data_IF_293959798194
#
_entry.id   IF_293959798194
#
_cell.length_a   1.000
_cell.length_b   1.000
_cell.length_c   1.000
_cell.angle_alpha   90.00
_cell.angle_beta   90.00
_cell.angle_gamma   90.00
#
_symmetry.space_group_name_H-M   'P 1'
#
loop_
_entity.id
_entity.type
_entity.pdbx_description
1 polymer ?
#
# COMPACT_ATOMS: atom_id res chain seq x y z
N UNK A 1 4.77 28.38 36.17
CA UNK A 1 4.54 28.01 34.71
C UNK A 1 4.24 26.20 35.12
N UNK A 2 3.27 26.54 34.20
CA UNK A 2 2.09 25.27 34.51
C UNK A 2 2.68 24.48 33.45
N UNK A 3 2.58 22.87 33.81
CA UNK A 3 3.53 21.41 31.99
C UNK A 3 2.03 21.81 31.93
N UNK A 4 2.06 21.83 30.70
CA UNK A 4 0.85 21.23 29.73
C UNK A 4 0.50 20.12 29.80
N UNK A 5 -0.55 19.48 30.16
CA UNK A 5 -1.13 18.26 30.51
C UNK A 5 -0.62 17.03 29.32
N UNK A 6 -0.30 17.92 27.93
CA UNK A 6 0.28 17.14 26.92
C UNK A 6 1.68 16.65 26.58
N UNK A 7 2.68 17.20 27.79
CA UNK A 7 4.15 16.27 27.50
C UNK A 7 4.57 15.39 28.34
N UNK A 8 3.51 14.78 29.11
CA UNK A 8 3.67 13.29 29.88
C UNK A 8 3.44 12.42 28.55
N UNK A 9 4.62 11.75 27.98
CA UNK A 9 4.07 10.43 27.41
C UNK A 9 3.59 9.73 28.06
N UNK A 10 3.09 9.33 29.13
CA UNK A 10 2.19 8.35 30.01
C UNK A 10 0.75 8.75 29.79
N UNK A 11 0.25 9.90 29.24
CA UNK A 11 -0.84 10.54 29.26
C UNK A 11 -1.48 10.78 28.28
N UNK A 12 -2.44 10.23 27.91
CA UNK A 12 -3.46 9.91 26.90
C UNK A 12 -3.53 8.56 26.16
N UNK A 13 -4.50 8.45 25.35
CA UNK A 13 -4.59 6.92 24.66
C UNK A 13 -2.68 6.65 24.01
N UNK A 14 -2.41 5.46 24.22
CA UNK A 14 -1.66 5.24 23.44
C UNK A 14 -1.79 5.21 21.62
N UNK A 15 -1.02 6.07 20.78
CA UNK A 15 -1.46 6.29 19.56
C UNK A 15 -1.71 4.49 18.51
N UNK A 16 -2.01 4.51 17.67
CA UNK A 16 -2.44 3.64 17.05
C UNK A 16 -1.28 2.37 17.11
N UNK A 17 -1.09 1.70 17.32
CA UNK A 17 0.15 0.82 17.14
C UNK A 17 0.70 0.89 15.89
N UNK A 18 1.66 2.13 15.37
CA UNK A 18 2.38 1.62 13.94
C UNK A 18 2.97 0.21 13.67
N UNK A 19 1.89 -0.26 12.97
CA UNK A 19 2.26 -1.84 12.92
C UNK A 19 3.30 -1.76 11.41
N UNK A 20 4.65 -1.54 11.82
CA UNK A 20 5.54 -1.91 11.40
C UNK A 20 6.45 -2.82 11.63
N UNK A 21 5.39 -3.94 11.30
CA UNK A 21 5.27 -5.64 11.34
C UNK A 21 6.52 -5.45 9.95
N UNK A 22 7.94 -5.80 10.19
CA UNK A 22 8.24 -6.25 9.52
C UNK A 22 8.02 -7.76 9.04
N UNK A 23 7.51 -8.10 8.22
CA UNK A 23 7.06 -9.40 7.76
C UNK A 23 8.45 -10.01 6.88
N UNK A 24 9.06 -11.07 7.43
CA UNK A 24 9.78 -11.67 6.33
C UNK A 24 9.43 -11.86 4.96
N UNK A 25 10.19 -12.11 4.02
CA UNK A 25 9.47 -12.62 2.41
C UNK A 25 8.78 -13.47 2.24
N UNK A 26 9.02 -14.82 3.31
CA UNK A 26 8.31 -15.76 3.34
C UNK A 26 6.94 -15.76 4.08
N UNK A 27 6.42 -14.67 4.84
CA UNK A 27 5.23 -14.25 5.53
C UNK A 27 4.73 -13.63 4.62
N UNK A 28 5.29 -12.56 4.01
CA UNK A 28 4.10 -12.08 2.69
C UNK A 28 3.94 -12.40 1.62
N UNK A 29 4.68 -13.78 1.31
CA UNK A 29 4.19 -14.75 0.37
C UNK A 29 3.33 -15.23 0.67
N UNK A 30 2.72 -15.66 2.15
CA UNK A 30 1.85 -16.41 2.93
C UNK A 30 0.83 -15.10 2.91
N UNK A 31 0.93 -14.14 3.21
CA UNK A 31 -0.32 -13.10 3.41
C UNK A 31 -0.85 -12.59 1.98
N UNK A 32 0.06 -12.67 0.96
CA UNK A 32 -0.48 -12.18 -0.30
C UNK A 32 -1.41 -13.53 -1.23
N UNK A 33 -1.04 -15.23 -0.55
CA UNK A 33 -1.61 -16.00 -1.18
C UNK A 33 -2.89 -15.81 -0.47
N UNK A 34 -2.95 -15.63 1.19
CA UNK A 34 -4.05 -15.55 1.52
C UNK A 34 -4.99 -14.34 1.16
N UNK A 35 -4.79 -13.18 0.85
CA UNK A 35 -5.67 -12.06 -0.12
C UNK A 35 -6.03 -11.99 -0.94
N UNK A 36 -5.54 -13.07 -2.07
CA UNK A 36 -5.68 -13.14 -2.82
C UNK A 36 -6.92 -14.18 -3.20
N UNK A 37 -7.33 -15.36 -2.46
CA UNK A 37 -8.28 -15.86 -2.34
C UNK A 37 -9.29 -15.68 -1.67
N UNK A 38 -9.00 -14.10 -1.12
CA UNK A 38 -10.47 -13.65 -0.71
C UNK A 38 -11.81 -13.19 -1.79
N UNK A 39 -12.96 -14.03 -0.87
CA UNK A 39 -13.45 -14.09 0.16
C UNK A 39 -13.64 -15.90 0.75
N UNK A 40 -12.20 -16.59 0.24
CA UNK A 40 -12.09 -17.72 0.68
C UNK A 40 -10.99 -18.03 1.75
N UNK A 41 -11.56 -18.28 2.74
CA UNK A 41 -10.78 -18.67 3.37
C UNK A 41 -10.02 -20.07 3.75
N UNK A 42 -8.53 -19.90 4.00
CA UNK A 42 -7.72 -21.19 3.49
C UNK A 42 -7.58 -21.79 4.91
N UNK A 43 -6.91 -23.35 4.82
CA UNK A 43 -6.56 -23.97 5.94
C UNK A 43 -4.78 -23.99 5.81
N UNK A 44 -4.03 -24.54 6.77
CA UNK A 44 -2.62 -24.34 6.49
C UNK A 44 -2.37 -25.23 5.85
N UNK A 45 -2.81 -26.40 5.78
CA UNK A 45 -2.96 -27.43 4.42
C UNK A 45 -2.51 -26.89 2.80
N UNK A 46 -3.85 -25.89 2.78
CA UNK A 46 -3.75 -25.34 1.30
C UNK A 46 -2.74 -24.48 0.92
N UNK A 47 -2.29 -23.68 2.20
CA UNK A 47 -1.47 -22.85 1.82
C UNK A 47 -0.44 -23.18 1.42
N UNK A 48 0.54 -23.99 2.74
CA UNK A 48 1.58 -24.98 2.60
C UNK A 48 1.89 -25.45 1.00
N UNK A 49 0.78 -26.38 0.29
CA UNK A 49 1.03 -26.96 -0.54
C UNK A 49 0.76 -25.57 -2.24
N UNK A 50 0.29 -24.00 -2.24
CA UNK A 50 0.54 -23.16 -2.91
C UNK A 50 1.80 -22.41 -2.58
N UNK A 51 2.51 -22.57 -1.53
CA UNK A 51 3.64 -21.87 -1.30
C UNK A 51 4.89 -23.03 -1.42
N UNK A 52 4.59 -23.71 -1.36
CA UNK A 52 5.64 -25.26 -1.43
C UNK A 52 6.08 -25.10 -0.57
N UNK A 53 5.65 -25.27 0.91
CA UNK A 53 6.09 -25.36 1.96
C UNK A 53 5.53 -26.70 3.00
N UNK A 54 6.41 -26.49 4.05
CA UNK A 54 5.97 -27.76 4.69
C UNK A 54 4.97 -27.08 6.01
N UNK A 55 3.61 -28.29 6.22
CA UNK A 55 2.56 -27.76 6.91
C UNK A 55 3.04 -26.47 8.24
N UNK A 56 4.44 -27.17 9.10
CA UNK A 56 4.83 -26.77 10.24
C UNK A 56 5.57 -25.14 9.77
N UNK A 57 6.06 -25.10 9.48
CA UNK A 57 6.51 -24.00 8.56
C UNK A 57 5.53 -22.83 8.03
N UNK A 58 4.86 -23.71 7.62
CA UNK A 58 3.48 -22.49 6.82
C UNK A 58 2.82 -22.24 8.61
N UNK A 59 2.14 -22.84 9.45
CA UNK A 59 1.67 -22.37 10.65
C UNK A 59 2.68 -21.55 11.18
N UNK A 60 4.12 -21.45 11.84
CA UNK A 60 4.64 -20.50 11.96
C UNK A 60 4.41 -19.03 11.51
N UNK A 61 4.77 -19.04 9.73
CA UNK A 61 4.71 -17.84 9.36
C UNK A 61 3.08 -17.26 9.22
N UNK A 62 1.72 -18.72 9.82
CA UNK A 62 0.47 -17.94 9.44
C UNK A 62 -0.21 -17.30 10.88
N UNK A 63 0.64 -17.95 12.68
CA UNK A 63 0.69 -17.07 13.44
C UNK A 63 1.13 -16.30 14.02
N UNK A 64 2.73 -15.81 12.93
CA UNK A 64 3.32 -15.12 13.17
C UNK A 64 1.95 -14.11 12.77
N UNK A 65 1.37 -13.91 10.95
CA UNK A 65 0.47 -13.28 11.05
C UNK A 65 -0.51 -13.01 11.98
N UNK A 66 -1.24 -13.80 12.86
CA UNK A 66 -2.21 -13.82 13.50
C UNK A 66 -1.64 -12.83 14.62
N UNK A 67 -0.25 -12.95 14.85
CA UNK A 67 0.00 -12.22 16.18
C UNK A 67 0.03 -10.55 15.33
N UNK A 68 0.52 -10.47 14.16
CA UNK A 68 0.43 -9.26 13.35
C UNK A 68 -0.89 -8.32 13.44
N UNK A 69 -1.98 -9.35 13.62
CA UNK A 69 -3.42 -9.02 13.11
C UNK A 69 -3.64 -9.05 11.79
N UNK A 70 -2.51 -9.17 11.26
CA UNK A 70 -3.01 -9.30 9.38
C UNK A 70 -3.53 -10.21 8.80
N UNK A 71 -3.70 -11.40 9.59
CA UNK A 71 -4.53 -12.75 9.57
C UNK A 71 -5.17 -12.68 10.72
N UNK A 72 -6.87 -13.44 10.24
CA UNK A 72 -7.22 -14.06 11.68
C UNK A 72 -8.22 -15.12 11.21
N UNK A 73 -8.13 -16.24 12.60
CA UNK A 73 -8.97 -17.63 12.17
C UNK A 73 -10.48 -17.09 11.22
N UNK A 74 -11.20 -17.72 10.63
CA UNK A 74 -12.07 -17.65 10.07
C UNK A 74 -13.42 -18.66 10.63
N UNK A 75 -14.50 -18.12 10.61
CA UNK A 75 -15.37 -19.45 11.08
C UNK A 75 -15.47 -20.37 9.66
N UNK A 76 -15.09 -21.29 10.99
CA UNK A 76 -15.37 -23.09 9.93
C UNK A 76 -16.36 -23.55 9.48
N UNK A 77 -16.90 -24.13 8.05
CA UNK A 77 -17.28 -24.52 7.52
C UNK A 77 -18.30 -25.10 8.19
N UNK A 78 -19.48 -25.15 8.23
CA UNK A 78 -19.84 -26.32 8.70
C UNK A 78 -20.30 -27.52 7.81
N UNK A 79 -20.40 -28.93 7.80
CA UNK A 79 -20.59 -30.02 7.21
C UNK A 79 -19.76 -31.03 6.58
N UNK A 80 -18.12 -31.00 6.94
CA UNK A 80 -16.99 -31.97 6.72
C UNK A 80 -17.04 -32.96 7.82
N UNK A 81 -17.26 -34.22 7.51
CA UNK A 81 -16.83 -35.17 8.48
C UNK A 81 -15.50 -35.24 8.83
N UNK A 82 -15.18 -34.97 9.93
CA UNK A 82 -13.99 -35.13 10.82
C UNK A 82 -13.73 -34.17 11.83
N UNK A 83 -12.61 -33.80 12.36
CA UNK A 83 -11.88 -32.62 13.06
C UNK A 83 -12.10 -31.13 12.34
N UNK A 84 -12.96 -30.53 12.43
CA UNK A 84 -12.75 -29.15 11.69
C UNK A 84 -11.21 -28.79 11.64
N UNK A 85 -11.03 -28.64 10.29
CA UNK A 85 -9.14 -27.56 10.01
C UNK A 85 -9.68 -26.24 10.40
N UNK A 86 -9.22 -25.66 11.01
CA UNK A 86 -9.00 -24.11 11.22
C UNK A 86 -8.66 -23.45 9.83
N UNK A 87 -9.46 -22.64 9.30
CA UNK A 87 -9.03 -22.48 8.15
C UNK A 87 -8.84 -20.16 8.52
N UNK A 88 -7.96 -19.73 7.72
CA UNK A 88 -7.59 -18.12 8.00
C UNK A 88 -7.66 -17.64 7.09
N UNK A 89 -8.21 -15.94 7.26
CA UNK A 89 -8.28 -14.81 6.01
C UNK A 89 -7.70 -13.88 6.58
N UNK A 90 -7.67 -12.87 5.72
CA UNK A 90 -7.21 -11.92 5.70
C UNK A 90 -7.62 -10.59 6.93
N UNK A 91 -7.28 -10.32 7.82
CA UNK A 91 -8.00 -9.64 8.56
C UNK A 91 -8.75 -7.90 7.86
N UNK A 92 -9.86 -7.64 7.22
CA UNK A 92 -10.07 -6.90 6.24
C UNK A 92 -9.89 -5.72 7.49
N UNK A 93 -9.22 -4.64 7.35
CA UNK A 93 -10.25 -3.46 8.38
C UNK A 93 -11.30 -3.01 7.58
N UNK A 94 -12.51 -4.23 7.88
CA UNK A 94 -13.95 -3.91 7.53
C UNK A 94 -14.81 -2.66 7.96
N UNK A 95 -13.78 -1.48 9.45
CA UNK A 95 -13.97 -0.23 10.01
C UNK A 95 -13.10 0.50 9.00
N UNK A 96 -13.20 1.47 8.45
CA UNK A 96 -12.13 2.45 7.75
C UNK A 96 -11.74 2.84 8.95
N UNK A 97 -10.14 2.73 9.08
CA UNK A 97 -9.62 3.11 10.31
C UNK A 97 -10.15 5.18 10.60
N UNK A 98 -9.90 5.04 11.74
CA UNK A 98 -10.31 6.74 12.10
C UNK A 98 -9.57 7.77 11.42
N UNK A 99 -8.32 6.84 10.57
CA UNK A 99 -7.53 8.07 9.69
C UNK A 99 -8.45 8.02 8.46
N UNK A 100 -8.69 7.28 8.12
CA UNK A 100 -9.55 6.98 7.09
C UNK A 100 -10.44 7.96 6.73
N UNK A 101 -11.78 7.60 7.73
CA UNK A 101 -12.79 8.52 7.98
C UNK A 101 -12.24 10.42 8.12
N UNK A 102 -11.40 10.41 8.68
CA UNK A 102 -10.91 11.77 8.70
C UNK A 102 -10.45 12.28 7.53
N UNK A 103 -9.70 11.38 6.77
CA UNK A 103 -9.46 11.86 5.10
C UNK A 103 -10.53 11.78 4.25
N UNK A 104 -11.04 10.72 4.18
CA UNK A 104 -13.05 10.98 3.68
C UNK A 104 -13.57 12.85 4.12
N UNK A 105 -13.51 13.15 5.36
CA UNK A 105 -13.97 13.96 6.07
C UNK A 105 -13.09 15.36 5.11
N UNK A 106 -12.18 15.69 5.51
CA UNK A 106 -10.99 16.42 4.94
C UNK A 106 -11.36 16.85 3.55
N UNK A 107 -11.21 15.88 2.52
CA UNK A 107 -11.30 15.46 1.13
C UNK A 107 -12.71 16.16 0.78
N UNK A 108 -13.97 15.33 0.71
CA UNK A 108 -15.35 15.78 1.16
C UNK A 108 -15.55 17.36 1.40
N UNK A 109 -14.87 17.93 2.45
CA UNK A 109 -14.85 19.24 3.00
C UNK A 109 -14.21 20.01 2.31
N UNK A 110 -13.11 19.98 1.77
CA UNK A 110 -11.97 20.46 0.49
C UNK A 110 -12.90 20.73 -0.71
N UNK A 111 -13.38 19.67 -1.44
CA UNK A 111 -14.29 19.46 -2.55
C UNK A 111 -15.56 20.27 -2.53
N UNK A 112 -16.30 20.33 -1.59
CA UNK A 112 -17.56 21.35 -1.02
C UNK A 112 -17.28 22.59 -1.03
N UNK A 113 -15.91 23.07 -0.74
CA UNK A 113 -15.24 24.46 -0.43
C UNK A 113 -14.37 25.08 -1.67
N UNK A 114 -14.75 23.87 -2.98
CA UNK A 114 -14.31 24.61 -3.85
C UNK A 114 -12.67 24.65 -4.06
N UNK A 115 -11.90 23.89 -3.07
CA UNK A 115 -10.28 23.80 -3.38
C UNK A 115 -10.15 23.39 -4.71
N UNK A 116 -9.38 24.14 -5.37
CA UNK A 116 -8.91 23.81 -6.80
C UNK A 116 -7.71 22.21 -6.62
N UNK A 117 -8.13 21.64 -7.11
CA UNK A 117 -7.40 20.36 -7.70
C UNK A 117 -5.60 20.55 -7.72
N UNK A 118 -5.18 21.46 -8.28
CA UNK A 118 -4.04 21.94 -8.46
C UNK A 118 -3.50 22.19 -6.89
N UNK A 119 -4.28 23.04 -6.19
CA UNK A 119 -3.53 22.59 -5.02
C UNK A 119 -3.40 21.37 -4.05
N UNK A 120 -4.05 20.65 -4.66
CA UNK A 120 -4.51 19.48 -3.96
C UNK A 120 -2.69 18.31 -4.30
N UNK A 121 -2.80 18.83 -5.89
CA UNK A 121 -0.83 18.20 -6.56
C UNK A 121 -0.07 19.18 -5.77
N UNK A 122 0.08 20.52 -5.39
CA UNK A 122 0.82 20.61 -4.85
C UNK A 122 1.12 20.57 -3.19
N UNK A 123 0.43 20.31 -2.80
CA UNK A 123 0.28 19.71 -1.32
C UNK A 123 1.15 17.98 -1.30
N UNK A 124 0.34 17.18 -2.41
CA UNK A 124 0.82 16.14 -2.93
C UNK A 124 2.68 16.09 -3.12
N UNK A 125 2.62 16.96 -4.08
CA UNK A 125 4.38 16.87 -4.42
C UNK A 125 5.24 17.02 -3.12
N UNK A 126 4.65 18.30 -2.30
CA UNK A 126 5.34 18.87 -0.98
C UNK A 126 5.69 17.81 -0.37
N UNK A 127 4.88 16.57 0.12
CA UNK A 127 4.71 15.56 0.73
C UNK A 127 5.97 14.26 0.44
N UNK A 128 5.81 14.45 -1.13
CA UNK A 128 6.81 13.01 -1.48
C UNK A 128 7.97 13.32 -1.66
N UNK A 129 7.89 15.33 -1.74
CA UNK A 129 9.64 15.36 -1.97
C UNK A 129 10.38 15.06 -0.55
N UNK A 130 9.37 15.29 0.54
CA UNK A 130 10.31 15.72 1.65
C UNK A 130 10.03 14.66 2.94
N UNK A 131 9.13 13.12 2.13
CA UNK A 131 8.52 11.97 3.53
C UNK A 131 10.37 11.38 3.36
N UNK A 132 10.29 11.09 4.69
CA UNK A 132 11.30 10.49 5.47
C UNK A 132 11.38 8.71 5.34
N UNK A 133 10.18 8.41 4.92
CA UNK A 133 9.85 7.05 4.66
C UNK A 133 10.29 6.47 3.13
N UNK A 134 10.95 7.17 2.56
CA UNK A 134 11.53 6.82 1.01
C UNK A 134 13.41 7.13 0.97
N UNK A 135 14.29 6.51 0.48
CA UNK A 135 15.34 6.52 0.80
C UNK A 135 15.92 8.08 -0.47
N UNK A 136 16.73 8.97 -0.25
CA UNK A 136 16.86 9.59 -1.54
C UNK A 136 17.88 8.81 -2.21
N UNK A 137 16.93 9.12 -3.81
CA UNK A 137 17.75 8.26 -4.68
C UNK A 137 17.41 7.32 -4.91
N UNK A 138 16.67 7.09 -6.55
CA UNK A 138 16.35 6.13 -7.14
C UNK A 138 17.62 4.49 -6.71
N UNK A 139 18.70 5.16 -6.79
CA UNK A 139 19.84 4.07 -6.67
C UNK A 139 19.98 3.33 -7.74
N UNK A 140 20.59 2.49 -8.22
CA UNK A 140 21.14 1.80 -9.39
C UNK A 140 19.68 0.89 -10.03
N UNK A 141 18.76 1.05 -9.15
CA UNK A 141 17.07 0.08 -9.59
C UNK A 141 16.69 0.64 -10.24
N UNK A 142 16.70 2.08 -10.12
CA UNK A 142 15.77 2.87 -11.28
C UNK A 142 14.47 3.48 -11.26
N UNK A 143 13.92 4.28 -11.71
CA UNK A 143 12.78 5.02 -11.01
C UNK A 143 11.19 4.43 -10.59
N UNK A 144 11.06 3.81 -11.48
CA UNK A 144 10.13 2.65 -11.33
C UNK A 144 9.76 1.95 -10.09
N UNK A 145 11.02 0.98 -10.29
CA UNK A 145 11.05 0.25 -9.08
C UNK A 145 11.32 0.91 -7.89
N UNK A 146 11.72 2.01 -7.30
CA UNK A 146 11.78 2.98 -6.56
C UNK A 146 10.26 3.11 -6.43
N UNK A 147 9.50 3.49 -6.98
CA UNK A 147 8.46 4.08 -6.95
C UNK A 147 7.73 2.70 -6.56
N UNK A 148 7.56 1.92 -6.71
CA UNK A 148 7.01 0.73 -6.56
C UNK A 148 7.43 -0.47 -5.11
N UNK A 149 8.21 0.46 -4.91
CA UNK A 149 8.59 -0.26 -3.29
C UNK A 149 8.07 0.68 -2.48
N UNK A 150 7.94 1.89 -2.63
CA UNK A 150 7.67 3.31 -1.92
C UNK A 150 6.32 3.25 -1.70
N UNK A 151 5.58 2.81 -2.76
CA UNK A 151 3.74 2.87 -3.10
C UNK A 151 3.56 1.52 -2.09
N UNK A 152 3.97 -0.20 -2.20
CA UNK A 152 3.98 -0.94 -1.66
C UNK A 152 4.07 -0.89 -0.37
N UNK A 153 5.49 -0.08 0.04
CA UNK A 153 5.56 0.23 1.78
C UNK A 153 4.05 0.93 2.15
N UNK A 154 3.49 1.79 1.53
CA UNK A 154 2.34 2.84 2.00
C UNK A 154 1.02 1.73 1.95
N UNK A 155 1.04 0.99 1.55
CA UNK A 155 -0.10 -0.51 1.16
C UNK A 155 -0.75 -0.16 -0.21
N UNK A 156 -0.27 0.22 -1.32
CA UNK A 156 -0.67 0.00 -2.26
C UNK A 156 -0.26 -1.45 -2.86
N UNK A 157 -0.98 -2.12 -3.74
CA UNK A 157 -0.83 -3.40 -4.68
C UNK A 157 -0.04 -2.82 -5.77
N UNK A 158 0.50 -3.32 -6.22
CA UNK A 158 0.90 -2.78 -7.52
C UNK A 158 1.33 -4.02 -8.20
N UNK A 159 1.23 -4.16 -9.77
CA UNK A 159 1.34 -5.48 -11.11
C UNK A 159 2.30 -4.46 -12.19
N UNK A 160 3.09 -5.81 -12.88
CA UNK A 160 3.79 -5.00 -13.40
C UNK A 160 2.75 -5.09 -15.01
N UNK A 161 2.78 -3.59 -15.51
CA UNK A 161 1.78 -3.28 -16.97
C UNK A 161 2.02 -4.62 -17.65
N UNK A 162 1.29 -5.16 -18.75
CA UNK A 162 1.20 -6.01 -20.05
C UNK A 162 2.32 -4.80 -21.33
N UNK A 163 3.05 -5.34 -21.19
CA UNK A 163 4.14 -3.81 -22.54
C UNK A 163 3.96 -2.96 -22.53
N UNK A 164 4.55 -2.21 -21.00
CA UNK A 164 4.74 -0.69 -21.08
C UNK A 164 5.40 -0.74 -20.10
N UNK A 165 6.02 0.30 -20.13
CA UNK A 165 6.94 0.52 -18.95
C UNK A 165 6.68 1.56 -17.68
N UNK A 166 5.61 0.90 -17.24
CA UNK A 166 4.61 1.06 -16.16
C UNK A 166 4.29 0.15 -14.68
N UNK A 167 3.62 0.72 -14.01
CA UNK A 167 2.54 -0.08 -12.64
C UNK A 167 1.60 0.10 -13.29
N UNK A 168 0.36 -0.94 -12.62
CA UNK A 168 -0.56 -0.91 -12.81
C UNK A 168 -0.96 -1.00 -10.93
N UNK A 169 -1.56 0.17 -10.14
CA UNK A 169 -1.73 0.24 -8.55
C UNK A 169 -3.25 -0.39 -8.89
N UNK A 170 -3.16 -2.13 -8.60
CA UNK A 170 -4.54 -2.56 -8.12
C UNK A 170 -5.13 -2.56 -7.02
N UNK A 171 -4.04 -1.96 -6.03
CA UNK A 171 -5.08 -1.90 -4.70
C UNK A 171 -4.49 -0.45 -3.94
N UNK A 172 -5.50 0.34 -3.84
CA UNK A 172 -5.48 1.92 -3.29
C UNK A 172 -6.30 2.06 -2.06
N UNK A 173 -4.99 2.37 -0.61
CA UNK A 173 -5.38 2.06 0.48
C UNK A 173 -6.64 3.33 0.70
N UNK A 174 -6.84 4.32 0.04
CA UNK A 174 -7.40 5.45 0.12
C UNK A 174 -8.81 5.50 -1.04
N UNK A 175 -9.45 4.29 -1.93
CA UNK A 175 -9.90 3.95 -2.79
C UNK A 175 -10.99 4.84 -2.75
N UNK A 176 -11.77 4.88 -1.60
CA UNK A 176 -12.84 4.89 -1.05
C UNK A 176 -13.03 6.51 -0.70
N UNK A 177 -11.99 7.17 -0.48
CA UNK A 177 -12.04 8.82 -0.19
C UNK A 177 -12.25 9.19 -1.62
N UNK A 178 -11.08 8.57 -2.84
CA UNK A 178 -10.98 8.57 -4.12
C UNK A 178 -11.90 8.72 -4.73
N UNK A 179 -12.91 7.34 -4.53
CA UNK A 179 -14.64 8.07 -5.27
C UNK A 179 -15.19 8.73 -5.12
N UNK A 180 -15.31 9.15 -3.59
CA UNK A 180 -16.04 10.65 -3.10
C UNK A 180 -15.18 11.84 -3.39
N UNK A 181 -14.05 12.17 -3.36
CA UNK A 181 -13.34 13.08 -3.95
C UNK A 181 -12.26 13.16 -4.60
N UNK A 182 -12.27 12.48 -5.96
CA UNK A 182 -11.33 12.37 -6.85
C UNK A 182 -10.26 13.11 -7.15
N UNK A 183 -10.77 15.04 -7.36
CA UNK A 183 -10.31 15.76 -7.79
C UNK A 183 -9.16 16.03 -6.55
N UNK A 184 -9.69 15.92 -5.15
CA UNK A 184 -8.32 15.85 -4.11
C UNK A 184 -7.60 14.91 -3.75
N UNK A 185 -8.10 13.71 -3.53
CA UNK A 185 -7.77 12.45 -3.62
C UNK A 185 -6.78 12.02 -4.67
N UNK A 186 -7.25 11.95 -5.31
CA UNK A 186 -5.86 11.69 -7.00
C UNK A 186 -4.85 12.60 -7.66
N UNK A 187 -5.33 13.83 -7.33
CA UNK A 187 -4.72 14.87 -7.50
C UNK A 187 -3.72 15.19 -6.49
N UNK A 188 -3.77 14.94 -4.98
CA UNK A 188 -2.74 14.77 -4.29
C UNK A 188 -1.96 13.61 -4.49
N UNK A 189 -2.25 12.28 -4.89
CA UNK A 189 -1.15 11.13 -5.10
C UNK A 189 -0.40 11.32 -6.55
N UNK A 190 -1.26 11.99 -7.27
CA UNK A 190 -0.46 12.50 -8.90
C UNK A 190 0.75 13.16 -7.90
N UNK A 191 0.31 14.51 -7.30
CA UNK A 191 2.10 15.19 -6.67
C UNK A 191 2.70 13.91 -5.91
N UNK A 192 1.89 13.52 -4.90
CA UNK A 192 3.07 12.57 -4.43
C UNK A 192 4.10 11.91 -5.34
N UNK A 193 3.35 10.98 -6.17
CA UNK A 193 4.71 10.39 -6.91
C UNK A 193 5.36 11.10 -8.03
N UNK A 194 5.01 12.26 -7.81
CA UNK A 194 6.03 13.42 -9.01
C UNK A 194 6.84 13.70 -7.63
N UNK A 195 6.88 13.96 -6.66
CA UNK A 195 7.75 14.39 -5.69
C UNK A 195 8.33 13.60 -5.17
N UNK A 196 8.19 12.45 -5.24
CA UNK A 196 9.08 10.86 -5.16
C UNK A 196 9.83 10.70 -6.07
N UNK A 197 9.84 11.28 -7.39
CA UNK A 197 10.50 11.28 -8.64
C UNK A 197 11.52 12.54 -8.27
N UNK A 198 11.25 13.51 -8.02
CA UNK A 198 12.03 14.80 -7.59
C UNK A 198 13.29 14.23 -6.65
N UNK A 199 12.77 13.80 -5.47
CA UNK A 199 13.29 13.20 -4.61
C UNK A 199 14.62 11.94 -4.56
N UNK A 200 13.96 11.31 -6.13
CA UNK A 200 14.96 10.18 -6.59
C UNK A 200 15.85 10.76 -7.34
N UNK A 201 16.15 12.20 -7.63
CA UNK A 201 16.58 12.58 -8.38
C UNK A 201 16.56 12.60 -9.84
N UNK A 202 15.23 12.04 -10.29
CA UNK A 202 14.53 12.03 -11.49
C UNK A 202 13.44 13.32 -11.97
N UNK A 203 13.12 13.75 -13.56
CA UNK A 203 12.51 14.57 -13.84
C UNK A 203 10.87 14.68 -12.63
N UNK A 204 10.05 15.16 -11.91
CA UNK A 204 8.53 14.79 -11.99
C UNK A 204 8.32 14.85 -13.25
N UNK A 205 8.08 15.49 -14.36
CA UNK A 205 7.61 15.14 -15.54
C UNK A 205 7.24 14.32 -15.91
N UNK A 206 8.40 13.51 -15.94
CA UNK A 206 8.48 11.93 -16.22
C UNK A 206 7.81 10.97 -15.67
N UNK A 207 7.04 11.37 -14.60
CA UNK A 207 6.32 10.71 -13.66
C UNK A 207 4.54 10.97 -14.20
N UNK A 208 3.68 9.90 -14.20
CA UNK A 208 2.63 10.20 -14.95
C UNK A 208 1.64 9.03 -14.31
N UNK A 209 0.57 9.68 -13.13
CA UNK A 209 -0.28 8.88 -12.67
C UNK A 209 -1.90 9.04 -13.19
N UNK A 210 -2.63 8.22 -14.12
CA UNK A 210 -3.37 8.45 -14.54
C UNK A 210 -4.56 7.08 -13.81
N UNK A 211 -5.32 8.15 -13.09
CA UNK A 211 -6.62 7.32 -12.05
C UNK A 211 -7.96 6.92 -13.18
N UNK A 212 -8.22 5.35 -12.33
CA UNK A 212 -9.17 4.73 -12.78
C UNK A 212 -9.19 3.97 -13.92
N UNK A 213 -8.15 4.15 -15.03
CA UNK A 213 -7.74 3.89 -16.01
C UNK A 213 -7.97 2.35 -16.84
N UNK A 214 -8.13 1.51 -16.17
CA UNK A 214 -9.54 0.49 -16.00
C UNK A 214 -10.46 0.02 -14.62
N UNK A 215 -10.85 -0.65 -15.19
CA UNK A 215 -11.89 -1.63 -13.70
C UNK A 215 -10.98 -2.07 -13.20
N UNK A 216 -10.84 -1.57 -12.22
CA UNK A 216 -9.74 -1.92 -10.42
C UNK A 216 -8.16 -1.60 -10.48
N UNK A 217 -8.37 -0.50 -11.18
CA UNK A 217 -6.56 -0.12 -11.51
C UNK A 217 -6.42 1.35 -11.70
N UNK A 218 -5.50 1.85 -11.20
CA UNK A 218 -4.87 2.88 -12.12
C UNK A 218 -3.27 2.66 -12.65
N UNK A 219 -3.23 3.42 -13.11
CA UNK A 219 -1.65 3.34 -14.23
C UNK A 219 -0.58 4.42 -13.73
N UNK A 220 0.56 3.71 -13.41
CA UNK A 220 1.77 4.71 -12.96
C UNK A 220 2.73 4.74 -14.90
N UNK A 221 2.98 5.30 -15.31
CA UNK A 221 4.19 5.31 -16.03
C UNK A 221 5.11 6.19 -16.19
N UNK A 222 6.67 6.05 -16.20
CA UNK A 222 7.56 6.50 -16.39
C UNK A 222 7.83 6.67 -17.78
N UNK A 223 8.13 7.85 -18.03
CA UNK A 223 8.73 8.35 -19.35
C UNK A 223 10.15 8.94 -19.43
N UNK A 224 11.04 8.28 -20.18
CA UNK A 224 12.61 8.89 -19.95
C UNK A 224 13.49 7.94 -19.67
N UNK A 225 12.91 6.45 -19.21
CA UNK A 225 13.80 5.22 -18.94
C UNK A 225 14.51 4.56 -20.52
N UNK A 226 14.81 5.58 -20.99
CA UNK A 226 15.72 4.92 -22.42
C UNK A 226 16.52 6.10 -22.41
N UNK A 227 17.65 5.12 -21.60
CA UNK A 227 19.11 6.45 -21.83
C UNK A 227 19.97 5.68 -21.09
N UNK A 228 20.28 4.66 -20.62
CA UNK A 228 21.33 4.41 -20.32
C UNK A 228 21.92 2.45 -20.81
N UNK A 229 21.82 2.49 -21.85
CA UNK A 229 22.94 1.76 -22.09
C UNK A 229 23.39 1.79 -24.10
N UNK A 230 24.25 2.84 -24.35
CA UNK A 230 24.84 3.10 -25.33
C UNK A 230 25.82 3.49 -25.58
N UNK A 231 26.69 3.55 -24.44
CA UNK A 231 28.21 3.60 -24.96
C UNK A 231 29.60 2.65 -23.76
N UNK A 232 29.61 1.54 -24.65
CA UNK A 232 30.64 0.40 -24.77
C UNK A 232 30.29 -0.40 -26.18
N UNK A 233 30.62 0.55 -27.05
CA UNK A 233 31.53 -0.16 -27.83
C UNK A 233 32.06 1.01 -29.30
N UNK A 234 33.27 0.97 -28.96
CA UNK A 234 34.39 1.98 -29.38
C UNK A 234 35.77 1.49 -29.07
#
# INVERSE_FOLDING_TARGET
>A
MLKRLGDDPRLGPKGPISRTTTITPAQAAVLDLIRRSDPVALTIGEIARWVDQHPNTTREHVEALVDAGLVAPAAVRKGVRGRPSQEYAVVEDSAPSMSLRLIEALAGHATHSGVDAQVAVELGFAAGASTSDAPAGAGETGLLPYLDAVLTGWGFSTASGEGHAGLALVRCPLVDAARSAPAIVCGFHRGVVRGLAARAGADPDDVTLIEFDRPGSCRLTVTGASGVNSALSG
#
